data_IF_824780186645
#
_entry.id   IF_824780186645
#
_cell.length_a   1.000
_cell.length_b   1.000
_cell.length_c   1.000
_cell.angle_alpha   90.00
_cell.angle_beta   90.00
_cell.angle_gamma   90.00
#
_symmetry.space_group_name_H-M   'P 1'
#
loop_
_entity.id
_entity.type
_entity.pdbx_description
1 polymer ?
#
# COMPACT_ATOMS: atom_id res chain seq x y z
N UNK A 1 29.75 -56.61 -40.01
CA UNK A 1 28.48 -57.26 -39.38
C UNK A 1 28.19 -55.85 -38.77
N UNK A 2 27.44 -55.12 -39.07
CA UNK A 2 25.67 -55.01 -38.39
C UNK A 2 24.91 -55.50 -39.79
N UNK A 3 23.87 -56.48 -39.71
CA UNK A 3 22.95 -57.20 -40.16
C UNK A 3 22.20 -55.76 -40.78
N UNK A 4 21.98 -55.19 -41.75
CA UNK A 4 21.01 -54.51 -42.74
C UNK A 4 19.99 -55.08 -43.12
N UNK A 5 19.05 -55.36 -42.06
CA UNK A 5 17.23 -55.72 -42.05
C UNK A 5 17.20 -54.89 -43.45
N UNK A 6 16.87 -55.40 -44.38
CA UNK A 6 16.27 -55.26 -45.42
C UNK A 6 15.02 -55.25 -45.38
N UNK A 7 14.23 -54.08 -44.70
CA UNK A 7 12.54 -54.07 -44.92
C UNK A 7 11.59 -54.18 -46.04
N UNK A 8 10.61 -54.78 -46.36
CA UNK A 8 10.27 -54.83 -47.51
C UNK A 8 9.87 -53.38 -48.29
N UNK A 9 10.67 -53.01 -49.04
CA UNK A 9 10.03 -52.03 -50.12
C UNK A 9 8.27 -51.68 -50.53
N UNK A 10 7.95 -51.19 -48.88
CA UNK A 10 6.39 -50.68 -49.52
C UNK A 10 6.05 -50.29 -50.76
N UNK A 11 5.46 -50.80 -51.45
CA UNK A 11 4.59 -50.71 -52.83
C UNK A 11 4.80 -49.28 -53.14
N UNK A 12 5.37 -48.54 -54.34
CA UNK A 12 5.45 -47.03 -54.44
C UNK A 12 4.29 -46.41 -53.94
N UNK A 13 3.57 -46.57 -54.13
CA UNK A 13 2.22 -46.03 -54.32
C UNK A 13 1.92 -45.89 -52.75
N UNK A 14 2.29 -46.76 -51.86
CA UNK A 14 2.15 -46.23 -50.91
C UNK A 14 2.92 -44.99 -49.81
N UNK A 15 4.06 -45.33 -50.44
CA UNK A 15 5.36 -44.64 -50.16
C UNK A 15 4.67 -42.93 -50.76
N UNK A 16 4.59 -42.81 -52.15
CA UNK A 16 3.53 -42.12 -53.00
C UNK A 16 2.59 -41.17 -51.73
N UNK A 17 1.76 -41.95 -51.24
CA UNK A 17 1.00 -41.25 -50.34
C UNK A 17 1.16 -40.83 -48.92
N UNK A 18 1.89 -41.60 -48.47
CA UNK A 18 3.05 -41.19 -47.48
C UNK A 18 3.64 -40.00 -47.30
N UNK A 19 4.14 -39.73 -48.45
CA UNK A 19 4.74 -38.34 -48.78
C UNK A 19 3.79 -37.57 -48.96
N UNK A 20 2.56 -37.78 -49.46
CA UNK A 20 1.49 -36.64 -50.31
C UNK A 20 0.79 -36.13 -48.50
N UNK A 21 0.64 -37.08 -47.81
CA UNK A 21 0.25 -36.82 -46.04
C UNK A 21 1.12 -35.83 -45.18
N UNK A 22 2.28 -36.29 -45.68
CA UNK A 22 3.44 -35.39 -44.90
C UNK A 22 3.77 -34.05 -45.62
N UNK A 23 3.51 -33.96 -46.97
CA UNK A 23 2.82 -32.54 -47.64
C UNK A 23 2.00 -32.11 -46.98
N UNK A 24 0.75 -32.45 -47.14
CA UNK A 24 -0.26 -31.75 -46.61
C UNK A 24 0.00 -31.30 -45.27
N UNK A 25 0.23 -32.19 -44.13
CA UNK A 25 0.39 -31.66 -42.58
C UNK A 25 1.86 -30.83 -42.76
N UNK A 26 2.72 -30.60 -43.64
CA UNK A 26 3.72 -29.17 -43.49
C UNK A 26 3.23 -28.39 -44.28
N UNK A 27 2.28 -28.32 -45.04
CA UNK A 27 1.29 -27.17 -45.56
C UNK A 27 0.39 -26.91 -44.03
N UNK A 28 -0.55 -27.55 -43.54
CA UNK A 28 -1.11 -27.35 -42.40
C UNK A 28 -0.61 -26.33 -41.18
N UNK A 29 0.88 -27.34 -41.81
CA UNK A 29 1.53 -26.35 -40.17
C UNK A 29 1.85 -25.20 -40.77
N UNK A 30 2.66 -25.13 -41.91
CA UNK A 30 2.72 -24.14 -42.41
C UNK A 30 1.94 -22.76 -42.32
N UNK A 31 0.65 -22.65 -42.77
CA UNK A 31 -0.67 -22.10 -42.88
C UNK A 31 -0.68 -21.94 -41.01
N UNK A 32 -1.22 -22.93 -40.41
CA UNK A 32 -1.41 -22.28 -38.60
C UNK A 32 -0.14 -21.46 -38.07
N UNK A 33 1.08 -21.65 -38.73
CA UNK A 33 2.59 -20.48 -38.35
C UNK A 33 1.75 -19.04 -38.54
N UNK A 34 1.74 -19.12 -40.31
CA UNK A 34 1.66 -17.92 -41.09
C UNK A 34 0.19 -17.45 -40.59
N UNK A 35 -0.94 -17.78 -40.08
CA UNK A 35 -1.74 -17.30 -39.32
C UNK A 35 -1.97 -16.69 -37.70
N UNK A 36 -1.24 -17.79 -37.10
CA UNK A 36 -0.47 -17.15 -35.50
C UNK A 36 0.09 -16.13 -35.99
N UNK A 37 1.19 -15.80 -37.11
CA UNK A 37 2.34 -14.86 -37.07
C UNK A 37 1.65 -13.70 -37.14
N UNK A 38 0.60 -13.75 -38.34
CA UNK A 38 0.01 -12.39 -38.63
C UNK A 38 -1.27 -12.34 -37.27
N UNK A 39 -1.47 -13.11 -36.53
CA UNK A 39 -2.48 -12.46 -35.86
C UNK A 39 -1.47 -11.88 -34.81
N UNK A 40 0.11 -12.56 -34.47
CA UNK A 40 0.86 -11.58 -33.32
C UNK A 40 1.17 -10.41 -33.86
N UNK A 41 1.17 -10.19 -35.13
CA UNK A 41 1.44 -9.10 -35.96
C UNK A 41 0.56 -8.01 -35.71
N UNK A 42 -0.92 -8.49 -36.06
CA UNK A 42 -1.58 -7.54 -35.60
C UNK A 42 -2.24 -6.91 -34.04
N UNK A 43 -2.20 -8.19 -33.00
CA UNK A 43 -2.17 -8.07 -31.63
C UNK A 43 -0.64 -6.97 -31.51
N UNK A 44 0.96 -6.72 -32.08
CA UNK A 44 1.73 -6.10 -31.95
C UNK A 44 0.90 -4.89 -32.74
N UNK A 45 0.49 -4.82 -33.36
CA UNK A 45 -0.38 -3.45 -34.13
C UNK A 45 -0.94 -2.64 -33.46
N UNK A 46 -1.89 -3.30 -32.61
CA UNK A 46 -2.82 -2.47 -32.17
C UNK A 46 -2.20 -2.28 -30.52
N UNK A 47 -1.48 -2.96 -30.06
CA UNK A 47 -0.73 -2.48 -28.79
C UNK A 47 -0.26 -1.46 -29.13
N UNK A 48 0.87 -1.41 -30.45
CA UNK A 48 1.69 -0.02 -30.95
C UNK A 48 0.96 1.43 -30.77
N UNK A 49 -0.15 1.00 -31.35
CA UNK A 49 -1.28 1.94 -31.17
C UNK A 49 -1.86 2.25 -30.09
N UNK A 50 -2.33 1.66 -29.40
CA UNK A 50 -2.29 1.84 -27.86
C UNK A 50 -1.23 2.75 -26.82
N UNK A 51 -0.10 2.09 -27.26
CA UNK A 51 0.84 2.83 -26.59
C UNK A 51 1.28 4.37 -27.27
N UNK A 52 0.95 4.49 -28.68
CA UNK A 52 0.99 5.40 -28.99
C UNK A 52 0.16 6.71 -28.67
N UNK A 53 -0.88 6.24 -28.40
CA UNK A 53 -2.50 7.28 -27.68
C UNK A 53 -2.20 7.20 -26.70
N UNK A 54 -1.19 6.46 -25.55
CA UNK A 54 -1.34 7.00 -24.30
C UNK A 54 -0.16 7.92 -24.29
N UNK A 55 1.17 7.59 -24.84
CA UNK A 55 2.09 8.62 -24.83
C UNK A 55 1.32 10.13 -25.49
N UNK A 56 0.52 10.01 -26.70
CA UNK A 56 -0.18 11.32 -26.91
C UNK A 56 -1.27 11.96 -25.61
N UNK A 57 -1.47 11.42 -24.88
CA UNK A 57 -2.01 11.76 -23.79
C UNK A 57 -1.57 12.36 -22.32
N UNK A 58 -0.46 11.62 -22.23
CA UNK A 58 0.81 11.78 -21.29
C UNK A 58 1.68 13.23 -21.66
N UNK A 59 1.60 13.49 -23.05
CA UNK A 59 1.92 14.74 -23.33
C UNK A 59 1.27 15.59 -23.03
N UNK A 60 0.34 15.61 -23.47
CA UNK A 60 -0.92 16.51 -23.22
C UNK A 60 -1.41 17.23 -21.48
N UNK A 61 -1.04 16.01 -20.87
CA UNK A 61 -1.35 15.80 -19.12
C UNK A 61 0.22 16.35 -19.10
N UNK A 62 1.18 16.71 -18.95
CA UNK A 62 2.60 16.82 -18.95
C UNK A 62 2.17 18.63 -19.79
N UNK A 63 1.95 19.29 -20.59
CA UNK A 63 1.85 20.71 -21.12
C UNK A 63 0.46 20.87 -20.18
N UNK A 64 -0.54 20.28 -19.97
CA UNK A 64 -1.62 20.61 -18.79
C UNK A 64 -1.15 21.11 -17.79
N UNK A 65 0.03 20.19 -16.93
CA UNK A 65 0.55 20.54 -15.91
C UNK A 65 1.25 21.39 -15.60
N UNK A 66 2.40 22.11 -16.91
CA UNK A 66 3.15 22.82 -16.80
C UNK A 66 2.17 24.06 -17.57
N UNK A 67 1.39 24.37 -17.80
CA UNK A 67 0.66 25.26 -18.08
C UNK A 67 0.00 25.76 -16.97
N UNK A 68 -0.82 25.00 -15.82
CA UNK A 68 -1.15 24.79 -14.70
C UNK A 68 -0.22 25.92 -13.57
N UNK A 69 1.45 25.02 -13.34
CA UNK A 69 2.33 26.08 -12.96
C UNK A 69 2.53 27.27 -13.72
N UNK A 70 2.61 27.48 -14.81
CA UNK A 70 3.18 28.99 -15.19
C UNK A 70 1.86 29.65 -14.76
N UNK A 71 0.78 29.26 -14.86
CA UNK A 71 -0.52 30.14 -14.76
C UNK A 71 -0.31 30.66 -12.94
N UNK A 72 -0.21 29.86 -12.51
CA UNK A 72 0.11 30.11 -10.74
C UNK A 72 1.34 30.53 -10.09
N UNK A 73 2.27 30.68 -10.90
CA UNK A 73 3.15 31.44 -10.85
C UNK A 73 3.17 33.07 -11.49
N UNK A 74 2.44 33.15 -12.39
CA UNK A 74 2.47 34.48 -12.92
C UNK A 74 1.21 35.09 -12.30
N UNK A 75 0.48 34.33 -11.32
CA UNK A 75 -0.55 35.27 -10.37
C UNK A 75 0.25 35.91 -8.95
N UNK A 76 0.58 34.57 -9.10
CA UNK A 76 1.37 34.70 -7.44
C UNK A 76 2.59 36.04 -7.73
N UNK A 77 3.57 35.71 -8.98
CA UNK A 77 4.82 36.99 -9.15
C UNK A 77 4.53 38.64 -9.83
N UNK A 78 2.80 38.37 -9.82
CA UNK A 78 1.97 39.81 -10.83
C UNK A 78 3.24 40.93 -10.48
N UNK A 79 3.48 41.18 -9.20
CA UNK A 79 4.04 42.64 -9.35
C UNK A 79 5.22 42.31 -9.33
N UNK A 80 6.51 41.18 -9.30
CA UNK A 80 7.52 41.10 -9.70
C UNK A 80 8.20 40.26 -10.94
N UNK A 81 8.14 41.56 -11.90
CA UNK A 81 8.54 41.15 -13.37
C UNK A 81 9.86 40.56 -13.01
N UNK A 82 10.92 40.90 -12.40
CA UNK A 82 12.25 40.01 -12.45
C UNK A 82 12.24 38.42 -12.26
N UNK A 83 11.74 38.36 -11.00
CA UNK A 83 11.40 36.74 -10.28
C UNK A 83 10.56 35.85 -11.52
N UNK A 84 9.50 36.69 -12.17
CA UNK A 84 8.85 35.93 -12.65
C UNK A 84 9.28 35.59 -13.73
N UNK A 85 9.97 36.31 -14.77
CA UNK A 85 10.95 36.27 -15.65
C UNK A 85 12.09 35.11 -14.85
N UNK A 86 12.24 35.02 -14.22
CA UNK A 86 13.28 33.99 -13.40
C UNK A 86 12.76 32.73 -13.27
N UNK A 87 11.50 32.58 -13.56
CA UNK A 87 10.34 31.22 -12.96
C UNK A 87 9.71 30.81 -13.96
N UNK A 88 9.86 31.42 -15.08
CA UNK A 88 9.37 30.76 -16.28
C UNK A 88 9.58 29.17 -16.76
N UNK A 89 8.79 28.58 -17.10
CA UNK A 89 8.68 27.34 -17.38
C UNK A 89 9.54 26.37 -16.17
N UNK A 90 10.14 26.63 -14.84
CA UNK A 90 10.15 25.55 -13.76
C UNK A 90 8.68 25.39 -13.34
N UNK A 91 8.90 24.83 -12.59
CA UNK A 91 7.77 23.84 -11.73
C UNK A 91 7.50 24.52 -10.32
N UNK A 92 6.24 24.55 -9.90
CA UNK A 92 5.77 25.01 -8.90
C UNK A 92 6.83 24.81 -7.47
N UNK A 93 7.51 23.82 -7.34
CA UNK A 93 8.26 23.14 -6.19
C UNK A 93 9.29 23.67 -6.72
N UNK A 94 10.33 23.67 -7.61
CA UNK A 94 11.19 24.15 -8.07
C UNK A 94 11.61 26.07 -7.99
N UNK A 95 10.09 26.46 -8.21
CA UNK A 95 10.41 28.14 -8.24
C UNK A 95 10.12 28.18 -6.47
N UNK A 96 9.49 27.57 -5.39
CA UNK A 96 9.49 27.61 -4.14
C UNK A 96 11.17 27.36 -3.71
N UNK A 97 11.60 26.42 -4.01
CA UNK A 97 12.94 26.48 -3.72
C UNK A 97 14.24 27.56 -3.74
N UNK A 98 13.87 28.14 -5.25
CA UNK A 98 14.62 29.04 -5.68
C UNK A 98 14.25 30.56 -5.03
N UNK A 99 13.20 30.75 -4.08
CA UNK A 99 12.30 31.52 -3.85
C UNK A 99 13.07 31.69 -2.64
N UNK A 100 13.20 30.35 -1.81
CA UNK A 100 13.46 29.92 -0.17
C UNK A 100 14.93 30.57 -0.22
N UNK A 101 15.92 30.32 -1.19
CA UNK A 101 17.16 30.42 -1.39
C UNK A 101 17.86 32.25 -1.64
N UNK A 102 16.69 32.47 -2.46
CA UNK A 102 16.61 34.48 -2.11
C UNK A 102 16.50 34.85 -0.90
N UNK A 103 15.46 34.03 -0.10
CA UNK A 103 15.28 34.59 1.47
C UNK A 103 16.08 34.40 1.93
N UNK A 104 16.79 33.25 2.04
CA UNK A 104 18.00 32.98 2.93
C UNK A 104 19.28 34.39 2.81
N UNK A 105 19.50 34.54 1.48
CA UNK A 105 20.45 35.63 1.25
C UNK A 105 20.13 36.99 1.54
N UNK A 106 19.06 37.04 1.26
CA UNK A 106 18.49 38.49 2.11
C UNK A 106 18.35 38.51 3.10
N UNK A 107 17.72 37.91 3.98
CA UNK A 107 18.30 37.73 5.41
C UNK A 107 19.45 37.37 5.47
N UNK A 108 20.56 37.24 5.03
CA UNK A 108 22.00 37.10 5.42
C UNK A 108 22.28 38.50 5.01
N UNK A 109 21.89 39.53 3.99
CA UNK A 109 22.20 40.47 3.98
C UNK A 109 21.42 41.54 5.26
N UNK A 110 20.13 41.48 5.83
CA UNK A 110 19.93 42.01 6.64
C UNK A 110 20.72 42.06 7.73
N UNK A 111 20.87 40.86 8.08
CA UNK A 111 21.82 40.63 9.06
C UNK A 111 23.26 41.20 9.54
N UNK A 112 23.78 41.09 8.09
CA UNK A 112 24.96 42.11 8.03
C UNK A 112 25.05 43.37 8.27
N UNK A 113 23.26 44.00 7.40
CA UNK A 113 23.51 45.68 7.77
C UNK A 113 23.15 45.74 9.20
N UNK A 114 21.77 44.70 10.27
CA UNK A 114 21.95 45.13 11.51
C UNK A 114 23.14 44.97 12.10
N UNK A 115 24.08 44.08 12.28
CA UNK A 115 25.32 43.99 12.77
C UNK A 115 26.48 45.68 12.51
N UNK A 116 26.53 46.02 11.03
CA UNK A 116 26.64 47.31 10.70
C UNK A 116 26.45 48.25 11.87
N UNK A 117 24.84 48.11 11.79
CA UNK A 117 24.27 49.59 12.18
C UNK A 117 24.88 49.46 13.40
N UNK A 118 24.20 47.85 14.76
CA UNK A 118 24.37 48.09 16.07
C UNK A 118 26.10 48.35 16.29
N UNK A 119 27.23 48.22 15.30
CA UNK A 119 28.29 48.22 15.81
C UNK A 119 28.36 50.25 15.64
N UNK A 120 27.68 50.76 14.36
CA UNK A 120 27.59 51.88 14.86
C UNK A 120 27.00 52.82 15.66
N UNK A 121 25.80 52.14 16.45
CA UNK A 121 25.33 53.19 16.99
C UNK A 121 26.24 52.77 18.71
N UNK A 122 26.91 51.63 19.13
CA UNK A 122 27.69 51.28 19.94
C UNK A 122 28.27 52.40 19.69
N UNK A 123 29.39 52.70 18.57
CA UNK A 123 30.28 53.69 18.74
C UNK A 123 30.18 54.99 19.18
N UNK A 124 28.49 55.44 18.68
CA UNK A 124 28.06 56.59 18.83
C UNK A 124 27.20 56.65 20.36
N UNK A 125 26.80 55.71 20.52
CA UNK A 125 26.92 56.05 22.25
C UNK A 125 28.28 55.98 23.21
N UNK A 126 29.05 55.60 22.86
CA UNK A 126 30.94 55.54 23.08
C UNK A 126 30.99 57.16 22.84
N UNK A 127 31.02 57.96 22.15
CA UNK A 127 30.92 58.98 21.59
C UNK A 127 30.26 60.29 22.32
N UNK A 128 28.74 59.61 22.40
CA UNK A 128 28.13 60.64 23.32
C UNK A 128 28.52 60.73 25.20
N UNK A 129 29.06 59.56 25.26
CA UNK A 129 28.96 59.29 26.72
C UNK A 129 30.29 60.23 26.90
N UNK A 130 31.61 60.26 26.13
CA UNK A 130 33.02 61.45 26.04
C UNK A 130 32.42 62.39 25.87
N UNK A 131 31.98 62.46 25.00
CA UNK A 131 31.14 64.16 24.89
C UNK A 131 30.50 65.30 26.37
N UNK A 132 29.63 64.42 26.77
CA UNK A 132 28.77 64.63 28.05
C UNK A 132 29.68 64.77 29.48
N UNK A 133 30.98 63.61 28.92
CA UNK A 133 31.74 63.47 30.24
C UNK A 133 33.02 65.19 30.08
N UNK A 134 33.24 65.65 28.94
CA UNK A 134 33.46 67.05 28.75
C UNK A 134 32.87 67.87 29.06
N UNK A 135 31.49 68.01 28.68
CA UNK A 135 30.58 69.00 29.15
C UNK A 135 30.41 68.82 30.45
N UNK A 136 30.93 68.19 31.17
CA UNK A 136 30.43 68.10 32.81
C UNK A 136 31.89 68.22 33.40
N UNK A 137 33.43 68.20 32.93
CA UNK A 137 34.12 68.60 33.27
C UNK A 137 34.28 70.02 32.76
N UNK A 138 33.95 70.62 31.59
CA UNK A 138 34.40 72.11 31.52
C UNK A 138 33.32 72.83 32.10
N UNK A 139 32.40 71.90 32.62
CA UNK A 139 31.02 72.71 33.52
C UNK A 139 32.12 73.42 35.09
N UNK A 140 32.38 72.22 35.36
CA UNK A 140 33.12 71.94 36.72
C UNK A 140 34.41 73.07 36.74
N UNK A 141 35.01 73.32 35.64
CA UNK A 141 35.77 74.03 35.75
C UNK A 141 35.38 75.67 35.83
N UNK A 142 34.33 76.02 35.19
CA UNK A 142 33.85 77.40 35.00
C UNK A 142 33.35 77.50 36.50
N UNK A 143 32.69 76.62 37.25
CA UNK A 143 32.33 76.91 38.52
C UNK A 143 33.44 76.95 39.60
N UNK A 144 34.18 76.20 39.11
CA UNK A 144 35.71 76.52 40.01
C UNK A 144 36.66 77.90 39.93
N UNK A 145 36.19 78.68 38.70
CA UNK A 145 36.56 80.33 38.20
C UNK A 145 35.67 81.45 38.63
N UNK A 146 34.25 81.34 39.47
CA UNK A 146 33.32 82.28 39.86
C UNK A 146 32.93 82.29 41.16
N UNK A 147 34.20 82.32 42.42
CA UNK A 147 33.39 83.00 43.43
C UNK A 147 33.45 84.46 43.21
N UNK A 148 32.78 85.50 43.89
CA UNK A 148 32.27 85.43 45.02
C UNK A 148 31.08 86.34 45.46
N UNK A 149 30.35 86.19 46.07
CA UNK A 149 29.85 87.58 47.00
C UNK A 149 28.92 86.97 48.04
N UNK A 150 29.08 87.13 49.41
CA UNK A 150 27.70 87.19 50.20
C UNK A 150 27.16 87.91 50.52
N UNK A 151 26.43 89.09 49.39
CA UNK A 151 25.77 89.86 49.92
C UNK A 151 24.09 89.85 49.72
N UNK A 152 23.74 88.41 49.08
CA UNK A 152 22.14 87.93 48.85
C UNK A 152 21.61 87.03 49.31
N UNK A 153 22.32 87.03 50.69
CA UNK A 153 22.03 85.64 51.92
C UNK A 153 20.74 86.36 52.30
N UNK A 154 19.61 87.01 52.35
CA UNK A 154 18.86 87.04 53.26
C UNK A 154 17.02 87.45 52.50
N UNK A 155 17.56 87.92 51.12
CA UNK A 155 16.31 88.06 50.30
C UNK A 155 15.86 86.71 49.77
N UNK A 156 17.34 85.92 49.47
CA UNK A 156 17.43 85.16 48.57
C UNK A 156 17.35 84.12 48.87
N UNK A 157 17.23 83.87 50.38
CA UNK A 157 16.95 82.72 51.13
C UNK A 157 15.66 82.10 50.92
N UNK A 158 14.70 83.12 51.37
CA UNK A 158 12.96 82.80 50.98
C UNK A 158 12.59 82.64 49.53
N UNK A 159 12.94 83.52 48.56
CA UNK A 159 12.91 82.87 46.92
C UNK A 159 13.30 81.54 46.70
N UNK A 160 14.55 81.29 46.92
CA UNK A 160 15.27 79.87 46.79
C UNK A 160 15.09 79.08 47.33
N UNK A 161 14.40 78.90 48.79
CA UNK A 161 13.72 78.32 48.97
C UNK A 161 12.06 78.10 48.47
N UNK A 162 11.81 78.60 48.13
CA UNK A 162 10.53 78.86 47.60
C UNK A 162 10.59 78.09 46.05
N UNK A 163 11.74 78.63 45.51
CA UNK A 163 12.14 77.87 43.89
C UNK A 163 12.19 76.06 44.39
N UNK A 164 13.43 75.97 45.47
CA UNK A 164 13.64 74.73 45.75
C UNK A 164 12.33 74.30 46.10
N UNK A 165 11.94 74.27 46.67
CA UNK A 165 10.24 72.98 47.03
C UNK A 165 9.26 73.31 46.15
N UNK A 166 9.05 74.14 44.84
CA UNK A 166 9.00 74.46 43.49
C UNK A 166 9.16 72.92 43.10
N UNK A 167 10.36 73.22 42.68
CA UNK A 167 11.39 71.93 41.75
C UNK A 167 11.28 70.59 42.55
N UNK A 168 11.31 70.53 43.81
CA UNK A 168 11.21 69.65 44.91
C UNK A 168 9.68 68.95 44.55
N UNK A 169 8.55 69.65 44.34
CA UNK A 169 7.14 69.14 44.03
C UNK A 169 7.09 68.94 42.69
N UNK A 170 7.89 69.28 41.64
CA UNK A 170 7.65 68.55 40.43
C UNK A 170 8.50 67.21 40.36
N UNK A 171 9.34 67.42 40.90
CA UNK A 171 10.90 66.23 40.82
C UNK A 171 9.89 65.03 41.56
N UNK A 172 9.12 65.56 42.47
CA UNK A 172 8.15 64.35 43.53
C UNK A 172 7.01 63.96 42.52
N UNK A 173 6.39 64.81 41.65
CA UNK A 173 5.45 64.42 40.74
C UNK A 173 5.70 63.84 39.59
N UNK A 174 7.38 63.98 39.09
CA UNK A 174 7.77 63.30 37.92
C UNK A 174 8.09 61.69 38.59
N UNK A 175 8.82 62.00 39.76
CA UNK A 175 8.75 60.38 40.25
C UNK A 175 7.23 59.78 40.37
N UNK A 176 6.15 60.28 40.82
CA UNK A 176 4.99 59.42 40.67
C UNK A 176 4.28 59.20 39.60
N UNK A 177 4.88 59.72 38.89
CA UNK A 177 4.54 59.49 37.35
C UNK A 177 5.28 58.34 37.00
N UNK A 178 6.41 57.90 37.36
CA UNK A 178 7.58 57.37 36.46
C UNK A 178 7.24 56.12 37.97
N UNK A 179 7.03 56.09 38.72
CA UNK A 179 6.03 54.95 39.35
C UNK A 179 5.02 54.37 39.18
N UNK A 180 3.52 55.16 38.48
CA UNK A 180 3.19 54.88 37.87
C UNK A 180 2.97 54.12 36.48
N UNK A 181 3.80 54.33 35.71
CA UNK A 181 4.28 53.86 34.30
C UNK A 181 5.07 52.75 35.10
N UNK A 182 6.21 52.90 35.71
CA UNK A 182 6.93 51.04 36.43
C UNK A 182 5.69 49.97 36.52
N UNK A 183 4.77 50.34 37.51
CA UNK A 183 3.89 49.33 37.52
C UNK A 183 2.92 49.26 36.62
N UNK A 184 2.38 49.71 35.56
CA UNK A 184 1.65 49.46 34.75
C UNK A 184 2.84 48.71 33.62
N UNK A 185 4.16 49.28 33.40
CA UNK A 185 4.80 48.45 32.82
C UNK A 185 4.91 46.92 33.30
N UNK A 186 5.08 46.85 34.93
CA UNK A 186 5.29 45.51 35.34
C UNK A 186 4.24 44.37 35.50
N UNK A 187 2.73 45.08 35.44
CA UNK A 187 1.19 44.50 34.91
C UNK A 187 1.11 43.92 33.58
N UNK A 188 1.73 45.05 33.06
CA UNK A 188 1.81 44.32 31.26
C UNK A 188 2.82 43.34 30.91
N UNK A 189 4.12 43.56 31.69
CA UNK A 189 4.97 42.37 31.80
C UNK A 189 4.61 40.84 32.44
N UNK A 190 3.90 40.73 33.36
CA UNK A 190 3.24 40.16 33.77
C UNK A 190 2.16 39.14 33.26
N UNK A 191 1.18 40.26 32.24
CA UNK A 191 0.35 39.76 31.40
C UNK A 191 1.17 38.95 30.04
N UNK A 192 1.89 39.59 29.55
CA UNK A 192 2.40 38.76 28.31
C UNK A 192 3.40 37.35 28.87
N UNK A 193 3.94 37.53 30.40
CA UNK A 193 4.52 36.40 30.81
C UNK A 193 3.54 35.10 31.11
N UNK A 194 2.30 35.45 31.24
CA UNK A 194 1.13 34.74 31.56
C UNK A 194 0.45 34.06 30.15
N UNK A 195 0.60 34.75 29.02
CA UNK A 195 0.49 34.07 27.53
C UNK A 195 1.01 33.28 27.14
N UNK A 196 2.59 33.68 27.20
CA UNK A 196 4.12 32.98 27.59
C UNK A 196 3.64 31.53 27.26
N UNK A 197 3.51 31.66 28.57
CA UNK A 197 3.28 30.30 29.39
C UNK A 197 2.27 29.47 28.84
N UNK A 198 0.75 30.17 28.67
CA UNK A 198 0.18 29.40 28.36
C UNK A 198 0.00 28.93 26.47
N UNK A 199 0.84 29.64 25.70
CA UNK A 199 1.19 29.19 24.17
C UNK A 199 2.09 27.94 24.64
N UNK A 200 3.40 28.13 25.68
CA UNK A 200 4.19 27.26 25.51
C UNK A 200 3.25 25.78 25.81
N UNK A 201 2.40 26.24 27.03
CA UNK A 201 1.61 24.40 27.41
C UNK A 201 0.91 24.46 25.57
N UNK A 202 0.53 25.23 25.25
CA UNK A 202 -0.34 25.13 23.81
C UNK A 202 -0.04 24.03 22.97
N UNK A 203 1.57 24.86 22.66
CA UNK A 203 2.65 24.19 21.90
C UNK A 203 3.20 22.87 22.30
N UNK A 204 3.33 22.38 23.48
CA UNK A 204 3.21 20.91 24.01
C UNK A 204 1.75 19.91 23.31
N UNK A 205 0.85 20.57 23.35
CA UNK A 205 -0.53 19.83 23.34
C UNK A 205 -0.51 19.31 21.79
N UNK A 206 -0.12 19.95 20.86
CA UNK A 206 -0.18 19.95 19.37
C UNK A 206 0.62 19.06 18.82
N UNK A 207 1.76 18.20 19.52
CA UNK A 207 2.79 17.57 18.79
C UNK A 207 1.69 16.18 18.89
N UNK A 208 1.67 15.88 20.53
CA UNK A 208 0.95 14.85 20.60
C UNK A 208 -0.66 14.72 19.73
N UNK A 209 -1.52 15.51 19.63
CA UNK A 209 -2.58 15.89 18.62
C UNK A 209 -2.03 15.28 17.29
N UNK A 210 -1.28 15.90 16.91
CA UNK A 210 -0.48 15.59 15.15
C UNK A 210 -0.07 14.06 15.34
N UNK A 211 0.22 13.72 16.13
CA UNK A 211 1.32 12.00 16.38
C UNK A 211 -0.24 11.05 16.26
N UNK A 212 -1.30 11.44 17.25
CA UNK A 212 -2.77 10.90 17.09
C UNK A 212 -3.57 11.21 15.55
N UNK A 213 -3.37 12.45 14.94
CA UNK A 213 -3.85 12.25 13.33
C UNK A 213 -2.74 11.62 12.70
N UNK A 214 -1.66 11.43 13.20
CA UNK A 214 -1.08 10.62 12.12
C UNK A 214 -1.13 8.98 12.30
N UNK A 215 -0.98 8.54 13.20
CA UNK A 215 -1.24 7.03 13.62
C UNK A 215 -2.91 6.77 13.16
N UNK A 216 -3.71 7.78 12.98
CA UNK A 216 -5.38 7.42 12.04
C UNK A 216 -5.24 7.66 10.92
N UNK A 217 -4.24 8.16 10.34
CA UNK A 217 -3.79 8.50 8.81
C UNK A 217 -3.47 7.02 8.32
N UNK A 218 -2.40 6.52 9.21
CA UNK A 218 -1.70 5.25 9.02
C UNK A 218 -2.45 4.06 8.85
N UNK A 219 -3.84 4.30 10.12
CA UNK A 219 -4.59 2.88 10.01
C UNK A 219 -5.74 3.08 8.88
N UNK A 220 -6.07 4.24 8.49
CA UNK A 220 -6.46 4.07 7.15
C UNK A 220 -6.30 4.22 6.26
N UNK A 221 -4.92 4.31 5.90
CA UNK A 221 -4.22 3.76 4.95
C UNK A 221 -4.10 2.19 4.49
N UNK A 222 -3.77 1.49 6.15
CA UNK A 222 -3.78 0.23 5.85
C UNK A 222 -5.14 -0.59 5.28
N UNK A 223 -6.21 -0.27 6.55
CA UNK A 223 -7.54 -0.22 5.87
C UNK A 223 -8.14 0.21 4.66
N UNK A 224 -7.65 1.05 3.96
CA UNK A 224 -8.12 0.94 2.72
C UNK A 224 -6.87 0.49 1.82
N UNK A 225 -5.47 0.09 2.16
CA UNK A 225 -4.96 -1.49 1.31
C UNK A 225 -5.61 -2.74 1.48
N UNK A 226 -5.99 -2.76 2.61
CA UNK A 226 -6.77 -4.21 2.81
C UNK A 226 -8.40 -4.21 2.15
N UNK A 227 -9.06 -3.21 2.19
CA UNK A 227 -10.40 -2.77 1.20
C UNK A 227 -9.90 -3.35 -0.20
N UNK A 228 -8.83 -2.47 -1.06
CA UNK A 228 -8.80 -3.10 -2.15
C UNK A 228 -7.98 -4.28 -2.74
N UNK A 229 -7.55 -4.71 -1.33
CA UNK A 229 -6.79 -6.29 -1.72
C UNK A 229 -8.49 -7.10 -1.53
N UNK A 230 -9.71 -7.05 -0.72
CA UNK A 230 -10.65 -7.54 -0.67
C UNK A 230 -11.33 -6.86 -1.72
N UNK A 231 -11.36 -6.33 -2.46
CA UNK A 231 -12.43 -5.88 -3.63
C UNK A 231 -11.40 -6.84 -5.20
N UNK A 232 -10.31 -6.59 -4.95
CA UNK A 232 -9.59 -7.25 -6.11
C UNK A 232 -10.11 -8.83 -6.04
N UNK A 233 -10.19 -9.36 -4.81
CA UNK A 233 -10.53 -11.02 -4.89
C UNK A 233 -11.89 -11.18 -5.34
N UNK A 234 -12.53 -10.20 -4.59
CA UNK A 234 -14.35 -9.80 -4.96
C UNK A 234 -14.60 -9.91 -6.71
N UNK A 235 -13.97 -9.67 -7.15
CA UNK A 235 -13.65 -9.29 -8.67
C UNK A 235 -13.07 -10.34 -9.48
N UNK A 236 -12.03 -11.07 -8.73
CA UNK A 236 -11.62 -12.41 -9.21
C UNK A 236 -12.46 -13.47 -9.58
N UNK A 237 -13.03 -13.48 -8.32
CA UNK A 237 -14.33 -14.23 -7.86
C UNK A 237 -16.03 -14.18 -8.69
N UNK A 238 -16.18 -13.10 -9.15
CA UNK A 238 -17.20 -12.81 -10.02
C UNK A 238 -16.75 -12.98 -11.25
N UNK A 239 -15.60 -12.40 -11.71
CA UNK A 239 -15.18 -12.93 -13.13
C UNK A 239 -14.91 -14.40 -12.96
N UNK A 240 -14.61 -15.05 -12.36
CA UNK A 240 -14.48 -16.67 -12.33
C UNK A 240 -15.50 -16.85 -12.50
N UNK A 241 -16.58 -16.67 -11.20
CA UNK A 241 -17.97 -17.61 -11.55
C UNK A 241 -18.90 -16.89 -13.05
N UNK A 242 -18.53 -15.95 -13.37
CA UNK A 242 -19.15 -15.54 -14.94
C UNK A 242 -18.42 -16.68 -16.05
N UNK A 243 -17.19 -16.56 -16.00
CA UNK A 243 -16.22 -17.92 -16.74
C UNK A 243 -16.98 -19.13 -16.58
N UNK A 244 -17.11 -19.61 -14.98
CA UNK A 244 -18.02 -20.64 -15.04
C UNK A 244 -19.81 -20.59 -16.07
N UNK A 245 -20.07 -19.93 -15.58
CA UNK A 245 -21.46 -19.80 -15.92
C UNK A 245 -21.40 -19.73 -17.53
N UNK A 246 -20.09 -19.16 -18.22
CA UNK A 246 -20.50 -18.98 -19.68
C UNK A 246 -19.95 -20.30 -20.20
N UNK A 247 -19.59 -21.08 -20.00
CA UNK A 247 -19.03 -22.34 -19.74
C UNK A 247 -20.30 -23.26 -19.69
N UNK A 248 -21.25 -23.26 -18.72
CA UNK A 248 -21.72 -24.13 -18.32
C UNK A 248 -23.54 -23.65 -19.70
N UNK A 249 -23.27 -22.22 -19.89
CA UNK A 249 -23.66 -21.87 -20.67
C UNK A 249 -23.68 -22.79 -22.26
N UNK A 250 -22.56 -22.49 -22.86
CA UNK A 250 -22.02 -23.13 -23.77
C UNK A 250 -22.29 -24.65 -23.78
N UNK A 251 -22.12 -25.39 -22.84
CA UNK A 251 -22.21 -26.96 -22.18
C UNK A 251 -23.59 -27.09 -22.79
N UNK A 252 -24.84 -26.44 -22.13
CA UNK A 252 -25.95 -26.23 -22.30
C UNK A 252 -26.54 -26.26 -23.99
N UNK A 253 -26.20 -25.45 -24.26
CA UNK A 253 -26.54 -24.82 -25.88
C UNK A 253 -25.86 -26.07 -27.02
N UNK A 254 -24.80 -26.63 -26.62
CA UNK A 254 -23.62 -28.01 -27.05
C UNK A 254 -25.15 -28.69 -26.98
N UNK A 255 -25.20 -29.51 -25.72
CA UNK A 255 -26.21 -30.50 -25.69
C UNK A 255 -27.69 -30.34 -26.68
N UNK A 256 -27.71 -28.93 -26.20
CA UNK A 256 -29.15 -28.38 -26.77
C UNK A 256 -29.20 -29.22 -28.56
N UNK A 257 -28.05 -28.54 -28.79
CA UNK A 257 -27.71 -29.06 -30.79
C UNK A 257 -27.39 -30.60 -30.63
N UNK A 258 -26.92 -31.31 -29.57
CA UNK A 258 -26.66 -32.64 -30.34
C UNK A 258 -28.33 -33.11 -29.91
N UNK A 259 -28.73 -32.95 -29.08
CA UNK A 259 -30.38 -33.62 -28.80
C UNK A 259 -31.34 -33.32 -30.04
N UNK A 260 -31.60 -31.96 -30.61
CA UNK A 260 -31.88 -31.54 -31.55
C UNK A 260 -31.43 -32.31 -33.28
N UNK A 261 -30.15 -33.00 -33.33
CA UNK A 261 -29.53 -33.30 -34.52
C UNK A 261 -29.80 -34.97 -34.28
N UNK A 262 -29.96 -35.35 -33.02
CA UNK A 262 -30.39 -36.86 -32.85
C UNK A 262 -31.97 -37.30 -33.20
N UNK A 263 -32.61 -36.06 -32.43
CA UNK A 263 -34.27 -36.11 -32.66
C UNK A 263 -34.48 -35.67 -34.25
N UNK A 264 -33.65 -35.35 -34.91
CA UNK A 264 -33.83 -35.56 -36.52
C UNK A 264 -33.61 -36.67 -37.06
N UNK A 265 -32.67 -37.16 -36.53
CA UNK A 265 -32.05 -38.32 -37.23
C UNK A 265 -33.32 -39.43 -36.59
N UNK A 266 -33.61 -39.41 -35.73
CA UNK A 266 -34.59 -40.19 -35.00
C UNK A 266 -35.94 -39.73 -36.41
N UNK A 267 -36.39 -38.96 -37.02
CA UNK A 267 -36.92 -38.66 -36.99
C UNK A 267 -37.45 -38.96 -38.65
N UNK A 268 -36.10 -38.58 -39.06
CA UNK A 268 -36.03 -39.08 -40.92
C UNK A 268 -35.91 -40.45 -40.68
N UNK A 269 -35.09 -41.23 -39.74
CA UNK A 269 -35.18 -42.70 -39.73
C UNK A 269 -36.96 -43.40 -39.80
N UNK A 270 -37.82 -43.39 -38.91
CA UNK A 270 -39.15 -42.85 -38.99
C UNK A 270 -39.78 -42.67 -39.88
N UNK A 271 -39.40 -41.60 -40.57
CA UNK A 271 -40.23 -41.40 -42.19
C UNK A 271 -39.64 -42.28 -43.11
N UNK A 272 -38.54 -42.82 -42.98
CA UNK A 272 -37.93 -43.72 -44.18
C UNK A 272 -38.54 -45.23 -43.93
N UNK A 273 -38.72 -45.56 -42.77
CA UNK A 273 -39.84 -46.81 -42.06
C UNK A 273 -41.15 -46.53 -42.66
N UNK A 274 -41.69 -45.51 -42.30
CA UNK A 274 -43.19 -45.16 -42.84
C UNK A 274 -43.08 -45.27 -43.91
N UNK A 275 -42.47 -44.76 -45.21
CA UNK A 275 -42.13 -44.92 -46.36
C UNK A 275 -41.72 -46.21 -46.77
N UNK A 276 -41.06 -47.14 -46.36
CA UNK A 276 -40.79 -48.45 -46.81
C UNK A 276 -42.45 -49.23 -45.88
N UNK A 277 -42.44 -48.77 -44.82
CA UNK A 277 -44.26 -49.20 -44.76
C UNK A 277 -45.28 -49.26 -45.83
N UNK A 278 -45.09 -48.33 -46.21
CA UNK A 278 -46.28 -47.74 -47.61
C UNK A 278 -45.90 -48.19 -48.34
N UNK A 279 -45.49 -48.46 -48.80
CA UNK A 279 -43.98 -49.26 -50.21
C UNK A 279 -44.66 -50.60 -50.53
N UNK A 280 -44.00 -51.62 -49.21
CA UNK A 280 -44.91 -52.36 -48.87
C UNK A 280 -46.28 -53.02 -48.58
N UNK A 281 -47.11 -51.92 -47.83
CA UNK A 281 -48.40 -52.35 -48.04
C UNK A 281 -48.72 -51.74 -49.54
N UNK A 282 -48.34 -51.16 -50.38
CA UNK A 282 -48.59 -50.79 -51.56
C UNK A 282 -48.49 -51.96 -52.15
N UNK A 283 -47.08 -52.80 -52.36
CA UNK A 283 -47.24 -54.09 -52.97
C UNK A 283 -47.97 -55.06 -52.68
N UNK A 284 -48.74 -55.32 -50.50
CA UNK A 284 -49.40 -56.38 -50.25
C UNK A 284 -50.68 -55.96 -51.25
N UNK A 285 -50.93 -54.90 -51.35
CA UNK A 285 -52.20 -54.64 -52.05
C UNK A 285 -52.29 -54.93 -53.58
N UNK A 286 -50.95 -55.15 -54.25
CA UNK A 286 -50.93 -55.21 -55.29
C UNK A 286 -50.75 -56.96 -55.22
N UNK A 287 -49.96 -57.35 -53.96
CA UNK A 287 -50.14 -59.07 -54.40
C UNK A 287 -51.48 -59.93 -53.51
N UNK A 288 -52.16 -58.88 -53.46
CA UNK A 288 -53.59 -59.31 -52.62
C UNK A 288 -54.52 -59.69 -53.64
N UNK A 289 -54.13 -59.63 -54.85
CA UNK A 289 -54.73 -59.64 -56.01
C UNK A 289 -54.17 -60.83 -57.12
N UNK A 290 -53.31 -61.61 -56.50
CA UNK A 290 -52.50 -62.58 -57.37
C UNK A 290 -52.12 -63.50 -56.20
N UNK A 291 -52.76 -64.34 -55.73
CA UNK A 291 -51.84 -66.16 -55.64
C UNK A 291 -52.88 -66.87 -55.31
N UNK A 292 -53.64 -67.85 -55.82
CA UNK A 292 -54.27 -68.64 -55.25
C UNK A 292 -53.76 -70.06 -56.62
N UNK A 293 -53.04 -71.26 -55.50
CA UNK A 293 -52.84 -72.41 -56.20
C UNK A 293 -51.77 -72.79 -57.02
N UNK A 294 -50.82 -73.86 -56.78
CA UNK A 294 -50.64 -74.51 -57.33
C UNK A 294 -49.75 -75.71 -55.94
N UNK A 295 -50.04 -76.68 -56.45
CA UNK A 295 -49.62 -77.93 -55.72
C UNK A 295 -48.53 -78.58 -56.03
N UNK A 296 -47.65 -79.60 -55.65
CA UNK A 296 -47.29 -80.89 -55.61
C UNK A 296 -46.44 -80.91 -56.76
N UNK A 297 -45.00 -81.43 -56.80
CA UNK A 297 -44.32 -82.90 -56.66
C UNK A 297 -42.88 -82.77 -56.90
N UNK A 298 -41.66 -83.24 -56.17
CA UNK A 298 -41.24 -84.15 -56.01
C UNK A 298 -39.63 -84.52 -54.89
N UNK A 299 -40.17 -85.85 -54.75
CA UNK A 299 -38.43 -86.38 -53.65
C UNK A 299 -37.26 -86.51 -55.23
N UNK A 300 -36.06 -86.47 -54.60
CA UNK A 300 -35.04 -87.60 -54.31
C UNK A 300 -33.86 -86.38 -54.84
N UNK A 301 -32.83 -86.58 -53.44
CA UNK A 301 -31.49 -86.96 -53.82
C UNK A 301 -31.14 -87.04 -52.19
N UNK A 302 -31.18 -87.73 -51.34
CA UNK A 302 -30.73 -87.99 -49.91
C UNK A 302 -29.59 -88.70 -50.20
N UNK A 303 -28.66 -88.56 -49.61
CA UNK A 303 -27.68 -89.50 -49.13
C UNK A 303 -26.28 -88.59 -49.28
N UNK A 304 -26.10 -87.97 -48.99
CA UNK A 304 -25.03 -87.27 -48.14
C UNK A 304 -24.86 -85.83 -48.20
N UNK A 305 -25.99 -85.19 -47.44
CA UNK A 305 -26.36 -84.23 -46.49
C UNK A 305 -27.01 -84.32 -44.69
N UNK A 306 -26.84 -85.47 -44.48
CA UNK A 306 -27.85 -85.77 -43.33
C UNK A 306 -26.58 -85.15 -42.16
N UNK A 307 -25.05 -85.20 -42.03
CA UNK A 307 -24.44 -84.91 -41.28
C UNK A 307 -23.95 -83.31 -41.17
N UNK A 308 -24.34 -82.71 -42.52
CA UNK A 308 -24.48 -81.14 -42.35
C UNK A 308 -25.58 -80.55 -42.14
N UNK A 309 -26.93 -81.23 -42.46
CA UNK A 309 -28.02 -80.83 -41.90
C UNK A 309 -28.32 -81.15 -40.14
N UNK A 310 -27.60 -82.14 -39.78
CA UNK A 310 -27.49 -82.25 -38.19
C UNK A 310 -26.63 -81.17 -37.40
N UNK A 311 -25.86 -80.47 -38.34
CA UNK A 311 -25.08 -79.74 -37.94
C UNK A 311 -25.55 -78.16 -38.02
N UNK A 312 -26.24 -78.15 -39.24
CA UNK A 312 -27.00 -77.07 -39.33
C UNK A 312 -28.32 -76.52 -38.32
N UNK A 313 -28.87 -78.27 -38.22
CA UNK A 313 -30.12 -78.20 -36.58
C UNK A 313 -29.13 -77.97 -35.64
N UNK A 314 -27.96 -78.39 -34.97
CA UNK A 314 -27.50 -77.54 -33.85
C UNK A 314 -27.15 -75.95 -33.99
N UNK A 315 -26.89 -75.72 -35.13
CA UNK A 315 -26.20 -74.52 -35.07
C UNK A 315 -27.40 -72.85 -35.19
N UNK A 316 -28.60 -73.60 -35.80
CA UNK A 316 -30.25 -72.91 -35.98
C UNK A 316 -30.79 -73.23 -34.25
N UNK A 317 -29.96 -73.78 -33.85
CA UNK A 317 -30.67 -74.10 -32.22
C UNK A 317 -30.01 -72.91 -31.31
N UNK A 318 -28.84 -73.67 -31.59
CA UNK A 318 -27.81 -72.39 -30.91
C UNK A 318 -28.46 -71.19 -31.44
N UNK A 319 -28.39 -70.62 -32.08
CA UNK A 319 -28.64 -69.36 -32.88
C UNK A 319 -30.14 -68.47 -32.49
N UNK A 320 -30.94 -69.51 -32.13
CA UNK A 320 -32.52 -69.25 -31.76
C UNK A 320 -31.98 -69.08 -30.11
N UNK A 321 -31.28 -69.55 -29.12
CA UNK A 321 -30.95 -69.40 -27.98
C UNK A 321 -30.05 -67.92 -27.65
N UNK A 322 -29.27 -67.59 -28.48
CA UNK A 322 -28.69 -66.78 -28.73
C UNK A 322 -29.94 -65.48 -29.12
N UNK A 323 -30.59 -65.44 -29.85
CA UNK A 323 -31.43 -64.43 -30.27
C UNK A 323 -32.75 -64.66 -28.84
N UNK A 324 -32.70 -65.65 -28.35
CA UNK A 324 -33.69 -65.43 -27.29
C UNK A 324 -33.43 -64.76 -26.12
N UNK A 325 -31.98 -65.27 -26.24
CA UNK A 325 -31.44 -64.34 -24.56
C UNK A 325 -30.90 -63.15 -25.07
N UNK A 326 -30.58 -62.88 -25.88
CA UNK A 326 -29.97 -61.34 -26.44
C UNK A 326 -31.66 -60.69 -26.94
N UNK A 327 -32.39 -61.05 -27.22
CA UNK A 327 -33.87 -60.31 -27.46
C UNK A 327 -33.95 -59.86 -28.37
N UNK A 328 -33.21 -60.73 -30.07
CA UNK A 328 -32.94 -59.83 -30.88
C UNK A 328 -33.54 -60.80 -32.14
N UNK A 329 -34.30 -60.21 -33.13
CA UNK A 329 -34.67 -60.68 -34.20
C UNK A 329 -33.98 -61.12 -35.35
N UNK A 330 -32.99 -60.90 -35.71
CA UNK A 330 -32.22 -60.64 -36.92
C UNK A 330 -30.46 -61.51 -35.90
N UNK A 331 -30.29 -62.24 -36.51
CA UNK A 331 -28.61 -62.98 -36.45
C UNK A 331 -27.82 -61.52 -36.57
N UNK A 332 -27.67 -60.78 -37.47
CA UNK A 332 -26.85 -60.05 -38.34
C UNK A 332 -26.76 -58.96 -37.15
N UNK A 333 -28.45 -58.51 -36.15
CA UNK A 333 -27.88 -57.43 -35.26
C UNK A 333 -27.37 -58.14 -33.97
N UNK A 334 -27.36 -59.44 -34.09
CA UNK A 334 -26.82 -60.30 -32.46
C UNK A 334 -25.10 -59.63 -32.83
N UNK A 335 -25.01 -59.65 -34.05
CA UNK A 335 -23.38 -59.44 -34.38
C UNK A 335 -22.93 -58.20 -33.90
N UNK A 336 -23.69 -57.15 -34.49
CA UNK A 336 -23.59 -55.61 -34.28
C UNK A 336 -23.74 -55.51 -33.06
N UNK A 337 -24.73 -56.18 -32.05
CA UNK A 337 -24.60 -55.56 -30.68
C UNK A 337 -23.01 -55.88 -29.74
N UNK A 338 -22.77 -57.17 -30.32
CA UNK A 338 -21.69 -57.62 -29.29
C UNK A 338 -20.56 -56.99 -29.67
N UNK A 339 -20.44 -56.21 -30.98
CA UNK A 339 -19.24 -55.90 -31.64
C UNK A 339 -19.05 -54.47 -31.28
N UNK A 340 -19.98 -53.71 -30.86
CA UNK A 340 -20.53 -52.42 -30.09
C UNK A 340 -20.18 -52.51 -28.73
N UNK A 341 -20.87 -53.42 -27.86
CA UNK A 341 -20.60 -53.89 -26.72
C UNK A 341 -19.50 -53.89 -26.40
N UNK A 342 -18.73 -54.67 -27.26
CA UNK A 342 -16.94 -54.55 -27.26
C UNK A 342 -16.09 -53.57 -27.27
N UNK A 343 -16.52 -52.24 -27.78
CA UNK A 343 -16.57 -51.39 -28.10
C UNK A 343 -16.79 -50.40 -26.78
N UNK A 344 -18.17 -50.30 -26.19
CA UNK A 344 -18.63 -49.88 -24.60
C UNK A 344 -17.43 -50.56 -23.76
N UNK A 345 -17.30 -51.65 -23.42
CA UNK A 345 -16.36 -52.29 -22.70
C UNK A 345 -15.16 -51.82 -22.61
N UNK A 346 -14.09 -51.71 -23.52
CA UNK A 346 -13.18 -51.09 -24.13
C UNK A 346 -13.05 -49.66 -23.56
N UNK A 347 -14.40 -48.70 -23.71
CA UNK A 347 -14.24 -47.88 -23.62
C UNK A 347 -14.62 -46.99 -21.73
N UNK A 348 -15.51 -48.21 -21.23
CA UNK A 348 -15.72 -48.38 -19.73
C UNK A 348 -14.69 -48.84 -18.78
N UNK A 349 -13.42 -50.01 -19.39
CA UNK A 349 -12.28 -50.00 -19.07
C UNK A 349 -11.04 -48.99 -19.09
N UNK A 350 -11.08 -48.35 -20.35
CA UNK A 350 -10.21 -46.55 -20.30
C UNK A 350 -10.88 -45.68 -19.04
N UNK A 351 -12.12 -45.46 -18.82
CA UNK A 351 -13.04 -44.30 -18.16
C UNK A 351 -12.34 -44.96 -16.57
N UNK A 352 -12.13 -46.45 -16.47
CA UNK A 352 -12.00 -46.58 -15.00
C UNK A 352 -10.74 -46.35 -14.82
N UNK A 353 -9.31 -46.86 -15.51
CA UNK A 353 -8.30 -46.49 -15.49
C UNK A 353 -7.79 -45.17 -15.29
N UNK A 354 -8.27 -44.14 -16.16
CA UNK A 354 -8.11 -42.96 -16.15
C UNK A 354 -8.96 -42.56 -14.39
N UNK A 355 -10.23 -43.01 -14.28
CA UNK A 355 -10.80 -42.40 -12.96
C UNK A 355 -9.61 -42.91 -11.53
N UNK A 356 -9.19 -43.99 -11.68
CA UNK A 356 -8.52 -44.45 -10.52
C UNK A 356 -6.84 -43.89 -10.80
N UNK A 357 -6.30 -43.12 -12.04
CA UNK A 357 -5.10 -42.24 -12.19
C UNK A 357 -5.53 -41.29 -11.57
N UNK A 358 -6.71 -40.67 -11.61
CA UNK A 358 -7.64 -39.44 -11.01
C UNK A 358 -7.40 -39.73 -9.58
N UNK A 359 -8.02 -40.68 -8.81
CA UNK A 359 -8.44 -40.89 -7.82
C UNK A 359 -6.96 -41.11 -6.96
N UNK A 360 -5.87 -41.68 -7.53
CA UNK A 360 -4.83 -42.14 -6.85
C UNK A 360 -3.99 -40.23 -6.88
N UNK A 361 -4.10 -39.38 -7.66
CA UNK A 361 -3.64 -38.18 -8.07
C UNK A 361 -4.01 -37.30 -6.73
N UNK A 362 -5.36 -37.45 -6.26
CA UNK A 362 -6.26 -36.80 -5.45
C UNK A 362 -5.98 -37.00 -4.46
N UNK A 363 -5.65 -38.45 -4.13
CA UNK A 363 -4.93 -38.91 -2.64
C UNK A 363 -3.77 -38.20 -2.43
N UNK A 364 -2.72 -38.32 -3.46
CA UNK A 364 -1.19 -37.76 -3.12
C UNK A 364 -1.29 -36.50 -2.90
N UNK A 365 -2.71 -35.44 -3.26
CA UNK A 365 -2.58 -33.85 -3.18
C UNK A 365 -3.24 -33.92 -2.05
N UNK A 366 -3.95 -34.87 -1.42
CA UNK A 366 -5.02 -34.38 -0.09
C UNK A 366 -3.24 -34.97 0.83
N UNK A 367 -2.49 -35.84 0.79
CA UNK A 367 -1.96 -36.18 1.57
C UNK A 367 -0.84 -34.95 1.83
N UNK A 368 -0.63 -34.98 0.90
CA UNK A 368 0.51 -33.06 0.63
C UNK A 368 0.12 -31.94 1.62
N UNK A 369 -1.57 -31.63 1.19
CA UNK A 369 -2.16 -30.94 1.89
C UNK A 369 -2.68 -30.40 2.80
N UNK A 370 -2.46 -32.21 3.68
CA UNK A 370 -2.37 -32.31 4.88
C UNK A 370 -1.75 -32.22 5.80
N UNK A 371 -0.07 -32.75 4.79
CA UNK A 371 1.37 -32.56 5.85
C UNK A 371 1.20 -30.98 5.60
N UNK A 372 0.95 -29.93 4.65
CA UNK A 372 1.47 -28.75 5.02
C UNK A 372 0.70 -28.08 5.92
N UNK A 373 -0.92 -28.66 5.89
CA UNK A 373 -1.73 -28.13 7.42
C UNK A 373 -1.10 -28.24 8.68
N UNK A 374 -0.64 -29.60 8.64
CA UNK A 374 0.01 -29.73 9.69
C UNK A 374 1.54 -29.09 10.12
N UNK A 375 2.03 -28.71 9.28
CA UNK A 375 3.16 -27.71 9.68
C UNK A 375 2.87 -26.48 9.78
N UNK A 376 1.79 -26.15 9.23
CA UNK A 376 1.29 -24.92 9.50
C UNK A 376 0.48 -24.47 10.82
N UNK A 377 -0.30 -25.82 10.89
CA UNK A 377 -0.71 -25.67 12.75
C UNK A 377 0.41 -25.83 13.87
N UNK A 378 1.26 -26.84 13.79
CA UNK A 378 2.31 -26.54 14.73
C UNK A 378 3.40 -25.87 14.41
N UNK A 379 3.60 -25.34 13.69
CA UNK A 379 4.61 -24.52 12.98
C UNK A 379 4.18 -22.79 13.66
N UNK A 380 2.93 -22.47 13.29
CA UNK A 380 2.46 -21.02 13.43
C UNK A 380 2.23 -20.88 15.13
N UNK A 381 1.68 -21.97 15.88
CA UNK A 381 1.53 -22.07 17.29
C UNK A 381 2.39 -21.73 18.22
N UNK A 382 3.48 -22.52 17.60
CA UNK A 382 5.07 -22.32 18.38
C UNK A 382 5.84 -21.16 17.96
N UNK A 383 5.32 -19.97 16.83
CA UNK A 383 5.96 -19.04 16.98
C UNK A 383 4.99 -17.69 17.29
N UNK A 384 3.67 -18.65 17.53
CA UNK A 384 2.70 -17.41 18.40
C UNK A 384 2.99 -17.52 19.98
N UNK A 385 3.52 -18.62 20.57
CA UNK A 385 4.00 -18.61 21.87
C UNK A 385 5.18 -17.81 22.28
N UNK A 386 6.30 -18.40 21.61
CA UNK A 386 7.58 -17.76 21.35
C UNK A 386 7.54 -16.11 21.51
N UNK A 387 6.94 -15.52 20.79
CA UNK A 387 6.08 -14.15 20.55
C UNK A 387 5.99 -13.53 21.89
N UNK A 388 5.15 -14.12 22.37
CA UNK A 388 3.89 -13.64 23.39
C UNK A 388 4.89 -13.71 24.49
N UNK A 389 5.66 -14.77 25.00
CA UNK A 389 6.87 -14.75 26.01
C UNK A 389 7.53 -14.36 26.03
N UNK A 390 7.96 -13.43 24.71
CA UNK A 390 9.26 -12.75 24.37
C UNK A 390 8.13 -11.19 24.51
N UNK A 391 6.82 -10.47 24.43
CA UNK A 391 6.21 -9.55 24.97
C UNK A 391 6.08 -9.81 26.11
N UNK A 392 6.29 -10.51 26.93
CA UNK A 392 6.00 -11.14 28.17
C UNK A 392 6.85 -10.17 29.20
N UNK A 393 8.24 -10.74 28.60
CA UNK A 393 9.52 -10.23 29.16
C UNK A 393 9.75 -9.14 28.88
N UNK A 394 9.35 -8.45 27.68
CA UNK A 394 10.37 -6.75 27.11
C UNK A 394 8.99 -5.87 28.34
N UNK A 395 7.66 -6.68 28.60
CA UNK A 395 6.69 -5.71 29.29
C UNK A 395 7.19 -5.99 30.77
N UNK A 396 7.50 -7.05 31.18
CA UNK A 396 8.01 -7.19 32.89
C UNK A 396 9.11 -5.92 33.11
N UNK A 397 10.11 -5.63 32.06
CA UNK A 397 11.56 -5.10 31.75
C UNK A 397 10.85 -3.77 32.09
N UNK A 398 10.17 -3.20 31.13
CA UNK A 398 9.43 -1.81 30.77
C UNK A 398 8.85 -1.49 32.39
N UNK A 399 8.24 -2.42 33.12
CA UNK A 399 7.06 -1.88 34.42
C UNK A 399 8.58 -2.04 35.39
N UNK A 400 9.33 -2.63 35.16
CA UNK A 400 10.90 -2.92 36.29
C UNK A 400 11.69 -1.12 36.23
N UNK A 401 11.76 -0.87 34.94
CA UNK A 401 12.26 0.86 34.21
C UNK A 401 11.48 1.85 34.98
N UNK A 402 10.40 1.69 34.81
CA UNK A 402 9.06 3.03 35.26
C UNK A 402 9.02 2.65 36.79
N UNK A 403 9.18 1.54 37.27
CA UNK A 403 9.33 1.49 38.61
C UNK A 403 10.53 2.52 39.59
N UNK A 404 11.41 1.76 38.58
CA UNK A 404 13.25 2.61 39.22
C UNK A 404 13.22 4.31 38.58
N UNK A 405 12.28 4.64 37.50
CA UNK A 405 12.14 5.70 36.91
C UNK A 405 11.75 6.96 38.00
N UNK A 406 10.32 5.87 38.79
CA UNK A 406 9.45 6.76 39.51
C UNK A 406 10.19 6.86 41.07
N UNK A 407 10.75 6.00 41.59
CA UNK A 407 11.41 5.98 42.78
C UNK A 407 12.64 6.90 42.70
N UNK A 408 13.16 7.01 41.18
CA UNK A 408 14.02 8.60 41.13
C UNK A 408 13.62 9.67 41.24
N UNK A 409 12.58 9.75 40.82
CA UNK A 409 11.88 11.29 40.60
C UNK A 409 11.40 11.52 42.22
N UNK A 410 10.58 10.61 42.96
CA UNK A 410 10.54 10.59 44.73
C UNK A 410 11.37 11.77 45.43
N UNK A 411 12.86 10.94 45.15
CA UNK A 411 14.24 11.16 45.34
C UNK A 411 14.82 12.44 45.20
N UNK A 412 14.51 13.10 44.03
CA UNK A 412 14.61 14.41 43.65
C UNK A 412 13.46 15.45 43.81
N UNK A 413 11.89 15.14 44.17
CA UNK A 413 11.59 15.68 44.66
C UNK A 413 11.76 15.98 46.14
N UNK A 414 12.01 14.74 46.57
CA UNK A 414 12.31 14.96 48.69
C UNK A 414 13.78 16.02 48.73
N UNK A 415 14.51 15.69 47.38
CA UNK A 415 15.68 16.51 47.61
C UNK A 415 15.28 17.64 47.01
N UNK A 416 14.75 18.26 46.30
CA UNK A 416 14.16 19.55 45.89
C UNK A 416 13.44 20.23 47.14
N UNK A 417 12.70 19.39 47.47
CA UNK A 417 11.94 20.44 48.87
C UNK A 417 12.86 20.47 50.22
N UNK A 418 13.71 19.50 50.69
CA UNK A 418 15.11 20.15 51.29
C UNK A 418 15.86 21.00 50.82
N UNK A 419 16.30 21.02 49.97
CA UNK A 419 17.32 22.23 49.10
C UNK A 419 16.21 23.84 49.67
N UNK A 420 15.27 23.65 48.93
CA UNK A 420 14.34 25.03 49.36
C UNK A 420 14.33 25.06 50.92
N UNK A 421 13.48 24.51 51.56
CA UNK A 421 14.06 24.56 53.01
C UNK A 421 15.40 24.89 53.71
N UNK A 422 16.22 24.66 53.24
CA UNK A 422 17.62 24.92 53.47
C UNK A 422 17.88 26.29 53.23
N UNK A 423 17.40 26.71 51.44
CA UNK A 423 17.28 28.14 51.20
C UNK A 423 16.82 29.15 51.80
N UNK A 424 15.76 28.81 51.71
CA UNK A 424 14.59 29.66 53.14
C UNK A 424 15.42 29.41 54.05
N UNK A 425 16.39 28.44 54.57
CA UNK A 425 16.97 28.59 56.28
C UNK A 425 18.29 29.66 56.36
N UNK A 426 18.54 29.64 54.86
CA UNK A 426 19.64 30.55 54.61
C UNK A 426 19.67 31.84 54.70
N UNK A 427 18.77 32.11 53.79
CA UNK A 427 17.62 33.17 53.83
C UNK A 427 17.46 34.26 54.83
N UNK A 428 16.86 33.57 55.51
CA UNK A 428 16.09 34.08 57.04
C UNK A 428 17.30 34.35 57.83
N UNK A 429 19.03 33.35 57.92
CA UNK A 429 19.71 33.94 59.10
C UNK A 429 20.77 34.57 57.64
N UNK A 430 20.71 35.41 56.53
CA UNK A 430 21.56 36.12 56.04
C UNK A 430 20.39 37.80 56.68
N UNK A 431 19.36 37.82 56.53
CA UNK A 431 18.45 38.38 57.42
C UNK A 431 18.26 39.09 58.50
N UNK A 432 18.70 37.87 59.19
CA UNK A 432 19.33 38.25 60.70
C UNK A 432 20.61 38.85 60.96
N UNK A 433 21.36 38.12 60.49
CA UNK A 433 23.35 38.61 60.69
C UNK A 433 23.19 39.99 60.23
N UNK A 434 22.43 40.52 58.81
CA UNK A 434 21.98 41.69 58.05
C UNK A 434 22.86 42.96 59.03
N UNK A 435 22.62 42.86 60.01
CA UNK A 435 22.63 44.11 61.37
C UNK A 435 24.08 44.16 62.05
N UNK A 436 24.73 42.50 62.23
CA UNK A 436 25.80 42.30 63.00
C UNK A 436 26.94 42.98 62.36
N UNK A 437 27.43 44.31 62.07
CA UNK A 437 28.71 44.77 61.83
C UNK A 437 29.66 43.82 62.47
N UNK A 438 30.01 42.89 61.98
CA UNK A 438 31.44 41.75 61.51
C UNK A 438 32.85 43.55 61.78
N UNK A 439 33.41 42.96 63.23
CA UNK A 439 34.41 43.79 63.35
C UNK A 439 35.46 43.60 62.11
N UNK A 440 35.87 44.96 61.39
CA UNK A 440 37.68 44.21 60.53
C UNK A 440 38.73 43.87 61.15
N UNK A 441 38.51 42.60 61.24
CA UNK A 441 39.64 41.66 61.97
C UNK A 441 39.49 40.19 62.11
N UNK A 442 39.98 39.59 60.96
CA UNK A 442 39.82 37.92 60.94
C UNK A 442 38.39 37.32 60.59
N UNK A 443 38.46 37.21 59.39
CA UNK A 443 37.74 35.82 59.05
C UNK A 443 38.79 34.81 58.62
N UNK A 444 38.70 34.05 59.69
CA UNK A 444 39.46 32.26 59.24
C UNK A 444 39.03 32.08 57.69
N UNK A 445 39.47 32.11 57.01
CA UNK A 445 39.61 31.33 55.59
C UNK A 445 39.11 29.67 56.06
N UNK A 446 38.05 29.05 55.23
CA UNK A 446 37.75 27.69 55.73
C UNK A 446 38.69 26.99 55.05
N UNK A 447 39.69 25.95 55.97
CA UNK A 447 40.08 25.20 55.29
C UNK A 447 39.76 24.23 54.63
N UNK A 448 39.28 23.80 53.34
CA UNK A 448 38.30 22.98 52.96
C UNK A 448 39.47 21.58 52.21
N UNK A 449 39.19 20.54 53.22
CA UNK A 449 40.08 19.64 52.29
C UNK A 449 40.34 19.22 50.91
N UNK A 450 41.17 19.19 50.24
CA UNK A 450 41.50 18.67 48.61
C UNK A 450 40.59 17.01 48.50
N UNK A 451 39.89 16.76 49.48
CA UNK A 451 39.47 15.58 48.91
C UNK A 451 37.81 15.55 49.54
N UNK A 452 37.22 16.63 50.14
CA UNK A 452 36.10 16.85 50.46
C UNK A 452 35.17 17.53 48.78
N UNK A 453 33.68 16.71 48.48
CA UNK A 453 33.22 17.46 47.72
C UNK A 453 32.59 18.96 47.31
N UNK A 454 32.64 19.70 48.41
CA UNK A 454 33.14 21.06 48.71
C UNK A 454 33.58 21.81 47.91
N UNK A 455 35.10 21.11 47.56
CA UNK A 455 36.72 22.02 47.02
C UNK A 455 35.89 21.69 45.43
N UNK A 456 34.99 20.72 44.83
CA UNK A 456 34.67 20.83 43.44
C UNK A 456 33.66 22.16 43.66
N UNK A 457 33.06 22.68 44.38
CA UNK A 457 32.12 23.74 44.17
C UNK A 457 32.88 24.82 44.06
N UNK A 458 33.76 25.01 45.12
CA UNK A 458 34.37 26.16 45.07
C UNK A 458 35.46 26.61 44.18
N UNK A 459 35.37 26.03 43.04
CA UNK A 459 36.08 25.91 41.62
C UNK A 459 35.61 26.47 40.45
N UNK A 460 33.74 26.16 40.37
CA UNK A 460 33.13 26.64 39.73
C UNK A 460 32.80 27.83 39.83
#
# INVERSE_FOLDING_TARGET
MPATSHLPKQPIQEQIAELNRKIALLDGDRKAYYESSQWTMKKNRELVSQLRQENKQLHKLKADAVAMDDKVLNEAFHNRNVERAALRGKSGKQAITIVDHKVCDTIKRLNDLRHKTEVKQKKLAELQTQHDQMITDASAAQEMSTGESEDAQKGRQGSARRATDQTLRQLENRLDKMMLKCQEAEHIRKTYQQIKVHLGKEGLTYANQLDALEAEILRARSELTELKAMNNDAQLARDAARGELSKHEEQVLRERRERETALNEYKKLAEEKKAHAERVERRMQRASLQQEELQQEQQKQQMTLEEQERKITTYEEAFRHIKEATGVSDTQEVVARFMSQGDTQRHLEELKRENEKQLSRLKEEKEHLQAEFEDMKYSGEAKLSSGQRMLEEMQSHLDGEEARRDEAQDKLERASHILVSVKSGVEHLADKLQHIKAAKGHVPTAKISPRSDEYSLDLL
#
